data_IF_795794233333
#
_entry.id   IF_795794233333
#
_cell.length_a   1.000
_cell.length_b   1.000
_cell.length_c   1.000
_cell.angle_alpha   90.00
_cell.angle_beta   90.00
_cell.angle_gamma   90.00
#
_symmetry.space_group_name_H-M   'P 1'
#
loop_
_entity.id
_entity.type
_entity.pdbx_description
1 polymer ?
#
# COMPACT_ATOMS: atom_id res chain seq x y z
N UNK A 1 15.44 -0.56 -13.24
CA UNK A 1 14.53 0.14 -11.63
C UNK A 1 13.38 -0.82 -11.89
N UNK A 2 13.53 -2.00 -11.94
CA UNK A 2 12.37 -3.38 -11.46
C UNK A 2 13.18 -4.28 -11.07
N UNK A 3 12.48 -5.41 -9.88
CA UNK A 3 12.84 -6.56 -9.72
C UNK A 3 11.87 -7.94 -9.53
N UNK A 4 11.90 -8.50 -10.26
CA UNK A 4 11.04 -9.78 -10.01
C UNK A 4 11.44 -11.05 -9.73
N UNK A 5 11.54 -11.24 -8.48
CA UNK A 5 12.08 -12.91 -7.63
C UNK A 5 10.88 -13.61 -7.17
N UNK A 6 11.27 -15.24 -6.55
CA UNK A 6 10.46 -15.45 -6.19
C UNK A 6 9.52 -15.17 -4.46
N UNK A 7 10.90 -14.49 -4.36
CA UNK A 7 10.21 -13.79 -2.84
C UNK A 7 9.84 -12.59 -2.55
N UNK A 8 9.52 -11.66 -3.83
CA UNK A 8 8.92 -10.64 -4.20
C UNK A 8 9.47 -9.90 -5.14
N UNK A 9 8.63 -8.74 -5.50
CA UNK A 9 8.68 -7.78 -6.73
C UNK A 9 8.47 -6.27 -6.63
N UNK A 10 9.40 -5.37 -6.82
CA UNK A 10 9.41 -3.97 -7.07
C UNK A 10 9.65 -3.67 -8.38
N UNK A 11 8.44 -2.84 -8.84
CA UNK A 11 8.46 -2.09 -10.00
C UNK A 11 8.42 -0.64 -9.55
N UNK A 12 9.28 0.02 -10.10
CA UNK A 12 9.70 1.44 -9.54
C UNK A 12 8.69 2.21 -10.42
N UNK A 13 8.20 3.49 -10.53
CA UNK A 13 7.70 4.84 -11.52
C UNK A 13 8.12 4.58 -12.46
N UNK A 14 9.85 4.69 -12.64
CA UNK A 14 10.88 4.81 -13.88
C UNK A 14 10.81 3.72 -14.48
N UNK A 15 9.98 2.32 -14.31
CA UNK A 15 10.10 0.64 -14.77
C UNK A 15 9.35 1.17 -15.85
N UNK A 16 8.43 2.28 -16.16
CA UNK A 16 7.07 2.12 -17.61
C UNK A 16 6.30 1.01 -17.33
N UNK A 17 6.03 0.61 -16.21
CA UNK A 17 5.15 -1.08 -15.56
C UNK A 17 3.68 -0.76 -16.04
N UNK A 18 3.45 0.84 -16.43
CA UNK A 18 2.05 0.94 -16.61
C UNK A 18 2.02 2.23 -17.60
N UNK A 19 1.37 2.45 -18.78
CA UNK A 19 0.97 3.58 -19.32
C UNK A 19 0.72 4.72 -18.99
N UNK A 20 1.86 5.87 -18.55
CA UNK A 20 2.00 6.89 -18.26
C UNK A 20 0.95 7.85 -19.77
N UNK A 21 -0.27 8.67 -18.72
CA UNK A 21 -0.74 9.86 -19.96
C UNK A 21 0.20 10.84 -19.69
N UNK A 22 0.70 10.96 -20.83
CA UNK A 22 1.85 12.48 -21.55
C UNK A 22 0.46 13.58 -20.90
N UNK A 23 0.97 14.62 -20.22
CA UNK A 23 0.04 16.12 -19.38
C UNK A 23 -1.09 15.47 -18.89
N UNK A 24 -1.57 14.54 -18.35
CA UNK A 24 -2.53 14.44 -17.41
C UNK A 24 -2.54 13.55 -16.19
N UNK A 25 -2.20 14.53 -15.23
CA UNK A 25 -2.90 13.77 -13.80
C UNK A 25 -4.15 12.74 -14.03
N UNK A 26 -3.71 11.48 -13.39
CA UNK A 26 -4.61 10.70 -14.07
C UNK A 26 -4.55 9.78 -12.17
N UNK A 27 -6.53 9.24 -12.30
CA UNK A 27 -6.68 8.42 -10.91
C UNK A 27 -6.51 7.06 -11.50
N UNK A 28 -6.24 6.18 -10.51
CA UNK A 28 -5.85 4.55 -11.24
C UNK A 28 -6.71 4.01 -10.12
N UNK A 29 -7.33 3.19 -10.42
CA UNK A 29 -7.70 1.45 -9.82
C UNK A 29 -6.97 0.57 -10.26
N UNK A 30 -6.27 -0.08 -9.63
CA UNK A 30 -5.47 -1.14 -9.18
C UNK A 30 -5.18 -2.25 -8.63
N UNK A 31 -6.15 -3.46 -9.72
CA UNK A 31 -5.98 -5.07 -9.02
C UNK A 31 -4.77 -5.30 -9.25
N UNK A 32 -4.27 -6.24 -8.05
CA UNK A 32 -3.13 -7.23 -8.37
C UNK A 32 -3.34 -8.14 -7.78
N UNK A 33 -2.97 -9.08 -8.84
CA UNK A 33 -3.78 -10.72 -8.82
C UNK A 33 -2.26 -11.55 -8.55
N UNK A 34 -1.63 -12.04 -7.48
CA UNK A 34 -0.71 -12.82 -7.38
C UNK A 34 -1.07 -14.35 -6.63
N UNK A 35 -0.29 -15.09 -6.10
CA UNK A 35 -0.26 -16.71 -5.51
C UNK A 35 -1.10 -16.31 -4.19
N UNK A 36 -1.36 -17.20 -3.17
CA UNK A 36 -1.84 -17.18 -2.19
C UNK A 36 -0.26 -16.25 -0.86
N UNK A 37 -1.37 -15.29 -0.50
CA UNK A 37 -0.09 -14.83 0.26
C UNK A 37 0.71 -13.77 -0.34
N UNK A 38 0.83 -13.57 -1.20
CA UNK A 38 1.78 -12.23 -1.79
C UNK A 38 0.51 -11.40 -2.07
N UNK A 39 1.19 -10.19 -1.10
CA UNK A 39 0.15 -8.54 -1.20
C UNK A 39 1.03 -7.55 -1.83
N UNK A 40 0.43 -7.27 -3.07
CA UNK A 40 0.35 -5.95 -3.78
C UNK A 40 0.44 -4.94 -3.04
N UNK A 41 1.15 -4.06 -2.88
CA UNK A 41 1.48 -2.31 -1.92
C UNK A 41 1.41 -0.75 -3.26
N UNK A 42 1.19 -0.61 -3.47
CA UNK A 42 1.02 0.43 -4.15
C UNK A 42 0.06 2.01 -3.98
N UNK A 43 0.52 3.14 -4.43
CA UNK A 43 -0.49 4.38 -4.18
C UNK A 43 -1.97 4.18 -3.87
N UNK A 44 -2.48 5.14 -3.02
CA UNK A 44 -3.86 4.72 -2.93
C UNK A 44 -4.51 4.39 -1.51
N UNK A 45 -5.85 4.22 -2.02
CA UNK A 45 -6.43 3.62 -0.51
C UNK A 45 -7.04 2.25 -0.61
N UNK A 46 -6.61 1.44 -0.26
CA UNK A 46 -6.86 -0.10 0.15
C UNK A 46 -8.57 0.30 0.05
N UNK A 47 -9.24 -1.00 -0.76
CA UNK A 47 -10.24 -0.59 -1.26
C UNK A 47 -10.92 -2.28 -0.87
N UNK A 48 -10.24 -3.46 -1.18
CA UNK A 48 -10.73 -4.81 -1.06
C UNK A 48 -9.27 -5.59 -1.22
N UNK A 49 -9.24 -6.89 0.07
CA UNK A 49 -8.22 -7.74 -0.57
C UNK A 49 -8.56 -8.47 0.12
N UNK A 50 -8.56 -9.82 -0.80
CA UNK A 50 -9.22 -11.31 -0.29
C UNK A 50 -8.19 -12.49 -1.09
N UNK A 51 -8.41 -13.66 -0.52
CA UNK A 51 -8.11 -14.52 -1.17
C UNK A 51 -9.18 -16.07 -1.28
N UNK A 52 -9.29 -16.57 -2.61
CA UNK A 52 -9.54 -17.74 -2.89
C UNK A 52 -8.63 -18.72 -2.52
N UNK A 53 -7.63 -19.16 -1.96
CA UNK A 53 -6.68 -20.35 -1.52
C UNK A 53 -6.03 -20.67 -2.12
N UNK A 54 -5.97 -19.92 -3.38
CA UNK A 54 -4.78 -20.07 -4.84
C UNK A 54 -4.23 -19.04 -4.81
N UNK A 55 -5.06 -17.64 -4.86
CA UNK A 55 -4.45 -16.40 -5.30
C UNK A 55 -4.79 -15.74 -4.15
N UNK A 56 -4.21 -14.37 -4.10
CA UNK A 56 -4.39 -13.28 -3.38
C UNK A 56 -4.72 -12.17 -4.29
N UNK A 57 -6.06 -11.85 -4.23
CA UNK A 57 -6.42 -10.17 -4.86
C UNK A 57 -6.16 -8.81 -3.83
N UNK A 58 -5.75 -7.89 -4.19
CA UNK A 58 -5.66 -6.47 -3.70
C UNK A 58 -6.03 -5.29 -4.76
N UNK A 59 -7.24 -4.77 -4.21
CA UNK A 59 -7.49 -3.69 -4.70
C UNK A 59 -7.09 -1.86 -4.33
N UNK A 60 -6.45 -1.41 -5.35
CA UNK A 60 -5.96 -0.16 -4.53
C UNK A 60 -6.74 1.22 -5.36
N UNK A 61 -7.56 2.24 -5.28
CA UNK A 61 -7.76 3.08 -4.95
C UNK A 61 -7.00 4.63 -4.83
N UNK A 62 -6.57 5.56 -5.78
CA UNK A 62 -6.31 6.79 -5.93
C UNK A 62 -7.53 7.78 -5.71
N UNK A 63 -7.51 8.75 -5.15
CA UNK A 63 -8.38 9.96 -5.20
C UNK A 63 -7.63 10.70 -5.44
N UNK A 64 -6.60 11.35 -5.36
CA UNK A 64 -5.66 11.58 -5.87
C UNK A 64 -4.79 11.61 -6.68
N UNK A 65 -5.01 12.80 -7.95
CA UNK A 65 -3.98 12.39 -9.48
C UNK A 65 -2.41 11.95 -8.97
N UNK A 66 -1.88 10.82 -10.02
CA UNK A 66 -0.23 10.67 -9.53
C UNK A 66 0.10 10.44 -11.39
N UNK A 67 1.66 11.36 -11.53
CA UNK A 67 1.85 10.98 -12.57
C UNK A 67 2.59 9.26 -12.90
N UNK A 68 2.95 9.38 -11.83
CA UNK A 68 3.48 7.47 -11.64
C UNK A 68 2.99 6.26 -11.10
N UNK A 69 3.07 5.35 -11.00
CA UNK A 69 3.25 4.46 -9.33
C UNK A 69 4.27 3.50 -9.50
N UNK A 70 4.47 3.07 -8.11
CA UNK A 70 5.47 2.48 -7.80
C UNK A 70 4.40 1.00 -6.87
N UNK A 71 5.35 -0.13 -7.42
CA UNK A 71 4.29 -1.23 -6.47
C UNK A 71 5.31 -2.48 -6.07
N UNK A 72 5.16 -2.57 -4.32
CA UNK A 72 5.86 -3.60 -4.48
C UNK A 72 5.22 -4.75 -4.12
N UNK A 73 5.31 -6.01 -4.10
CA UNK A 73 4.93 -7.25 -3.66
C UNK A 73 5.52 -8.11 -3.05
N UNK A 74 4.94 -8.99 -1.96
CA UNK A 74 5.94 -10.03 -1.39
C UNK A 74 5.08 -10.82 -0.62
N UNK A 75 5.44 -11.41 0.44
CA UNK A 75 4.88 -12.25 1.41
C UNK A 75 4.41 -11.75 2.62
N UNK A 76 3.33 -10.85 2.84
CA UNK A 76 3.44 -9.97 4.10
C UNK A 76 1.53 -10.59 4.95
N UNK A 77 1.66 -10.24 6.37
CA UNK A 77 0.88 -10.20 6.72
C UNK A 77 0.31 -8.75 7.23
N UNK A 78 -1.31 -8.64 6.48
CA UNK A 78 -1.56 -7.32 6.95
C UNK A 78 -1.82 -7.46 8.09
N UNK A 79 -2.30 -6.19 9.14
CA UNK A 79 -2.83 -5.80 9.91
C UNK A 79 -3.08 -4.48 9.91
N UNK A 80 -3.98 -4.04 10.11
CA UNK A 80 -5.45 -2.38 9.50
C UNK A 80 -5.40 -1.79 10.61
N UNK A 81 -5.96 -0.61 10.94
CA UNK A 81 -6.18 0.51 11.70
C UNK A 81 -6.77 1.55 11.31
N UNK A 82 -7.56 1.96 11.59
CA UNK A 82 -8.56 3.57 10.99
C UNK A 82 -8.32 4.41 12.13
N UNK A 83 -7.58 5.57 11.62
CA UNK A 83 -7.09 6.91 12.68
C UNK A 83 -8.42 7.93 11.35
N UNK A 84 -9.75 8.58 12.12
CA UNK A 84 -10.63 9.37 11.33
C UNK A 84 -10.61 8.47 9.56
N UNK A 85 -10.21 9.11 9.08
CA UNK A 85 -10.51 8.86 7.43
C UNK A 85 -9.42 7.97 7.09
N UNK A 86 -8.23 8.10 7.74
CA UNK A 86 -7.00 7.74 7.52
C UNK A 86 -6.44 6.21 7.35
N UNK A 87 -6.40 5.01 6.41
CA UNK A 87 -6.30 3.92 6.91
C UNK A 87 -4.71 3.76 7.05
N UNK A 88 -4.20 3.36 8.52
CA UNK A 88 -3.02 2.76 9.05
C UNK A 88 -2.96 1.84 8.45
N UNK A 89 -1.68 0.67 7.73
CA UNK A 89 -1.87 -0.28 7.35
C UNK A 89 -0.32 -0.50 7.80
N UNK A 90 -0.03 -2.21 8.06
CA UNK A 90 1.79 -2.91 8.86
C UNK A 90 1.58 -3.69 7.60
N UNK A 91 2.62 -3.90 6.90
CA UNK A 91 2.83 -5.03 6.27
C UNK A 91 3.89 -5.58 6.42
N UNK A 92 4.21 -6.33 7.33
CA UNK A 92 5.30 -7.60 8.10
C UNK A 92 5.35 -8.77 7.25
N UNK A 93 6.75 -9.14 7.00
CA UNK A 93 6.96 -10.78 6.67
C UNK A 93 6.72 -11.79 7.73
N UNK A 94 6.14 -12.50 7.52
CA UNK A 94 5.67 -13.51 8.50
C UNK A 94 6.39 -13.75 9.59
N UNK A 95 7.61 -13.37 9.70
CA UNK A 95 8.92 -13.55 10.83
C UNK A 95 8.67 -12.32 11.80
N UNK A 96 8.32 -10.88 11.41
CA UNK A 96 8.05 -10.22 11.99
C UNK A 96 6.80 -9.72 12.44
N UNK A 97 5.92 -10.52 11.55
CA UNK A 97 4.47 -10.08 11.97
C UNK A 97 4.39 -9.80 13.66
N UNK A 98 4.32 -10.14 14.60
CA UNK A 98 4.56 -9.96 16.13
C UNK A 98 4.89 -8.53 16.21
N UNK A 99 5.74 -8.01 15.71
CA UNK A 99 5.76 -6.37 15.87
C UNK A 99 4.52 -5.23 15.24
N UNK A 100 4.01 -5.89 14.51
CA UNK A 100 2.68 -5.07 13.81
C UNK A 100 1.87 -4.20 14.66
N UNK A 101 1.40 -4.49 15.60
CA UNK A 101 0.62 -4.81 16.92
C UNK A 101 1.27 -2.85 17.43
N UNK A 102 3.26 -3.10 17.61
CA UNK A 102 3.41 -1.80 18.36
C UNK A 102 3.69 -1.11 17.08
N UNK A 103 3.91 -1.05 16.09
CA UNK A 103 4.17 -0.16 14.81
C UNK A 103 2.85 0.13 14.56
N UNK A 104 1.76 -0.02 14.62
CA UNK A 104 0.45 0.26 14.27
C UNK A 104 0.05 1.39 15.69
N UNK A 105 0.19 1.15 16.60
CA UNK A 105 -0.14 1.79 17.77
C UNK A 105 1.05 3.27 17.50
N UNK A 106 2.49 3.06 17.71
CA UNK A 106 3.26 4.11 17.50
C UNK A 106 2.78 4.82 16.28
N UNK A 107 2.20 4.36 14.90
CA UNK A 107 2.03 5.19 13.77
C UNK A 107 0.78 6.08 14.30
N UNK A 108 -0.38 5.33 15.28
CA UNK A 108 -1.64 6.10 15.50
C UNK A 108 -1.73 7.32 16.27
N UNK A 109 -0.02 7.22 17.11
CA UNK A 109 0.01 7.87 17.94
C UNK A 109 0.76 9.63 17.66
N UNK A 110 1.85 9.23 16.61
CA UNK A 110 2.62 10.57 15.87
C UNK A 110 1.89 10.81 14.59
N UNK A 111 0.74 9.76 13.87
CA UNK A 111 0.27 10.63 12.94
C UNK A 111 -0.67 11.47 13.89
N UNK A 112 -1.16 11.06 15.47
CA UNK A 112 -2.15 12.33 15.64
C UNK A 112 -1.47 13.57 16.10
N UNK A 113 -0.57 12.99 16.64
CA UNK A 113 1.02 14.36 17.15
C UNK A 113 0.99 15.18 16.12
N UNK A 114 1.10 14.50 14.85
CA UNK A 114 1.46 15.81 13.76
C UNK A 114 0.86 16.42 12.75
N UNK A 115 -0.33 15.68 13.15
CA UNK A 115 -1.52 15.86 12.62
C UNK A 115 -2.34 17.54 13.61
N UNK A 116 -2.16 17.55 14.88
CA UNK A 116 -2.11 18.59 15.63
C UNK A 116 -1.18 19.56 15.45
N UNK A 117 -0.02 19.60 15.06
CA UNK A 117 1.31 20.40 14.53
C UNK A 117 1.18 20.92 13.49
N UNK A 118 0.44 20.11 12.22
CA UNK A 118 0.68 20.45 10.95
C UNK A 118 -0.32 20.61 10.22
N UNK A 119 -1.15 20.32 10.78
CA UNK A 119 -2.57 20.19 10.22
C UNK A 119 -3.17 18.77 9.18
N UNK A 120 -4.47 18.59 8.56
CA UNK A 120 -4.64 17.39 8.44
C UNK A 120 -3.72 16.73 7.01
N UNK A 121 -3.49 15.10 7.38
CA UNK A 121 -2.71 14.68 6.83
C UNK A 121 -3.25 14.16 5.40
N UNK A 122 -2.80 14.55 4.10
CA UNK A 122 -3.61 14.98 2.78
C UNK A 122 -3.61 13.68 2.54
N UNK A 123 -3.47 12.40 2.72
CA UNK A 123 -3.53 10.98 1.69
C UNK A 123 -4.41 9.98 2.64
N UNK A 124 -5.60 9.44 2.16
CA UNK A 124 -6.51 8.15 2.96
C UNK A 124 -5.18 6.94 3.35
N UNK A 125 -4.33 7.12 3.30
CA UNK A 125 -3.39 5.67 3.88
C UNK A 125 -2.33 6.22 4.44
N UNK A 126 -1.71 5.94 5.10
CA UNK A 126 0.04 5.41 5.63
C UNK A 126 0.13 4.27 5.57
N UNK A 127 1.02 3.76 5.03
CA UNK A 127 1.33 1.97 4.88
C UNK A 127 3.09 1.95 5.09
N UNK A 128 3.38 0.71 6.10
CA UNK A 128 4.90 0.32 6.50
C UNK A 128 4.66 -1.07 6.21
#
# INVERSE_FOLDING_TARGET
>A
NATIKPEGTFLSAASSWHPQALNFDTLFTVKIVGPKGLFGVTSGRLQEHFSDGVTTTVVWQSRYPQDSLTLAAGYYQLQEQQLGDIQLLVLLSPQNSSLASDYLESLREYMALYQKLFGPYPYEKFAV
#
